data_IF_243353682781
#
_entry.id   IF_243353682781
#
_cell.length_a   1.000
_cell.length_b   1.000
_cell.length_c   1.000
_cell.angle_alpha   90.00
_cell.angle_beta   90.00
_cell.angle_gamma   90.00
#
_symmetry.space_group_name_H-M   'P 1'
#
loop_
_entity.id
_entity.type
_entity.pdbx_description
1 polymer ?
#
# COMPACT_ATOMS: atom_id res chain seq x y z
N UNK A 1 20.02 1.99 -5.52
CA UNK A 1 20.28 1.48 -6.64
C UNK A 1 21.91 0.46 -6.28
N UNK A 2 23.16 1.20 -6.73
CA UNK A 2 24.54 1.80 -6.59
C UNK A 2 24.38 0.84 -5.28
N UNK A 3 23.85 1.24 -4.62
CA UNK A 3 24.55 1.05 -2.99
C UNK A 3 24.46 -0.96 -2.63
N UNK A 4 23.26 -1.01 -3.22
CA UNK A 4 22.36 -2.36 -3.11
C UNK A 4 23.35 -3.34 -4.13
N UNK A 5 23.58 -3.11 -5.03
CA UNK A 5 24.18 -3.58 -6.48
C UNK A 5 25.51 -4.26 -5.61
N UNK A 6 25.84 -3.22 -5.56
CA UNK A 6 27.46 -3.10 -4.75
C UNK A 6 27.86 -3.79 -3.58
N UNK A 7 26.63 -4.31 -2.41
CA UNK A 7 26.67 -4.87 -1.37
C UNK A 7 26.33 -6.51 -2.02
N UNK A 8 25.63 -6.49 -2.71
CA UNK A 8 25.48 -7.80 -3.52
C UNK A 8 26.82 -8.44 -4.13
N UNK A 9 27.33 -7.45 -4.77
CA UNK A 9 28.82 -8.04 -5.57
C UNK A 9 30.02 -8.25 -4.59
N UNK A 10 29.87 -7.66 -3.86
CA UNK A 10 31.14 -8.03 -2.63
C UNK A 10 30.60 -8.96 -1.32
N UNK A 11 30.15 -9.40 -1.28
CA UNK A 11 29.46 -10.21 0.12
C UNK A 11 28.38 -11.20 -0.64
N UNK A 12 28.18 -12.52 -0.39
CA UNK A 12 27.36 -13.12 -0.53
C UNK A 12 26.45 -13.30 0.86
N UNK A 13 25.06 -13.34 0.41
CA UNK A 13 24.13 -13.07 1.20
C UNK A 13 22.94 -14.14 1.13
N UNK A 14 21.94 -14.80 1.87
CA UNK A 14 21.43 -15.65 1.61
C UNK A 14 19.80 -14.97 1.07
N UNK A 15 19.22 -13.79 1.36
CA UNK A 15 17.94 -13.05 0.96
C UNK A 15 18.64 -11.79 1.33
N UNK A 16 17.63 -10.59 0.57
CA UNK A 16 17.44 -9.82 1.05
C UNK A 16 16.12 -9.54 1.77
N UNK A 17 16.45 -8.55 2.73
CA UNK A 17 15.03 -8.15 3.31
C UNK A 17 13.88 -6.98 3.04
N UNK A 18 13.21 -6.68 3.47
CA UNK A 18 12.33 -5.24 3.46
C UNK A 18 11.26 -5.13 4.05
N UNK A 19 11.10 -4.21 4.83
CA UNK A 19 9.64 -3.95 5.54
C UNK A 19 8.61 -3.37 4.30
N UNK A 20 7.82 -3.46 3.34
CA UNK A 20 7.13 -3.62 2.54
C UNK A 20 7.98 -3.59 1.30
N UNK A 21 7.00 -3.71 0.23
CA UNK A 21 7.30 -4.19 -1.09
C UNK A 21 8.46 -3.12 -2.21
N UNK A 22 9.54 -3.44 -2.89
CA UNK A 22 10.07 -2.18 -3.68
C UNK A 22 10.26 -3.06 -4.71
N UNK A 23 9.55 -2.76 -5.90
CA UNK A 23 10.13 -3.46 -7.17
C UNK A 23 11.49 -3.10 -7.59
N UNK A 24 12.48 -1.93 -7.07
CA UNK A 24 13.77 -2.04 -7.54
C UNK A 24 14.22 -2.77 -6.64
N UNK A 25 14.39 -3.73 -5.91
CA UNK A 25 15.07 -4.45 -5.09
C UNK A 25 14.67 -5.85 -5.71
N UNK A 26 13.28 -5.69 -6.24
CA UNK A 26 13.10 -7.27 -6.54
C UNK A 26 13.34 -7.33 -7.88
N UNK A 27 13.69 -6.20 -8.76
CA UNK A 27 14.46 -6.31 -9.82
C UNK A 27 15.84 -6.45 -9.52
N UNK A 28 16.46 -5.86 -8.66
CA UNK A 28 18.11 -5.98 -8.41
C UNK A 28 18.39 -8.07 -7.86
N UNK A 29 17.09 -8.11 -7.27
CA UNK A 29 17.33 -8.98 -6.32
C UNK A 29 17.16 -10.63 -7.47
N UNK A 30 16.49 -10.22 -8.53
CA UNK A 30 16.23 -10.99 -9.61
C UNK A 30 17.27 -11.36 -10.81
N UNK A 31 17.83 -10.00 -10.78
CA UNK A 31 19.36 -10.19 -11.86
C UNK A 31 20.20 -11.28 -10.90
N UNK A 32 20.62 -10.62 -9.42
CA UNK A 32 21.73 -11.59 -8.93
C UNK A 32 21.20 -12.64 -8.41
N UNK A 33 20.03 -13.32 -8.37
CA UNK A 33 19.40 -14.74 -7.99
C UNK A 33 19.76 -14.76 -6.60
N UNK A 34 19.58 -13.75 -6.21
CA UNK A 34 19.18 -13.66 -4.21
C UNK A 34 17.79 -13.79 -4.11
N UNK A 35 17.77 -14.60 -2.97
CA UNK A 35 16.11 -14.47 -2.49
C UNK A 35 15.29 -12.87 -1.92
N UNK A 36 14.83 -12.49 -2.55
CA UNK A 36 13.97 -11.35 -1.68
C UNK A 36 12.88 -11.40 -1.00
N UNK A 37 12.80 -11.40 0.11
CA UNK A 37 12.25 -11.34 0.95
C UNK A 37 11.34 -9.99 1.54
N UNK A 38 9.88 -9.77 1.62
CA UNK A 38 9.81 -8.68 1.92
C UNK A 38 8.13 -9.41 3.18
N UNK A 39 7.66 -8.09 3.92
CA UNK A 39 6.61 -7.97 4.77
C UNK A 39 5.75 -7.09 4.62
N UNK A 40 4.66 -7.00 4.19
CA UNK A 40 4.01 -6.08 4.33
C UNK A 40 3.08 -5.87 5.05
N UNK A 41 3.15 -4.03 5.76
CA UNK A 41 2.66 -4.12 7.49
C UNK A 41 1.37 -2.72 6.89
N UNK A 42 1.80 -2.08 5.55
CA UNK A 42 0.63 -0.88 5.00
C UNK A 42 -0.12 -1.60 4.43
N UNK A 43 -1.21 -0.66 3.79
CA UNK A 43 -2.36 -1.03 3.20
C UNK A 43 -3.42 0.65 2.96
N UNK A 44 -3.35 0.46 1.70
CA UNK A 44 -2.92 0.08 0.31
C UNK A 44 -1.11 0.48 0.38
N UNK A 45 -0.47 -0.93 -0.54
CA UNK A 45 0.80 -1.14 -1.00
C UNK A 45 0.66 -0.79 -2.38
N UNK A 46 0.64 0.56 -3.43
CA UNK A 46 0.49 0.52 -4.97
C UNK A 46 2.16 -0.02 -5.70
N UNK A 47 3.10 -0.18 -5.16
CA UNK A 47 4.26 -0.84 -5.03
C UNK A 47 3.70 -2.40 -5.33
N UNK A 48 2.69 -2.99 -5.20
CA UNK A 48 2.23 -4.85 -5.26
C UNK A 48 1.74 -4.93 -6.52
N UNK A 49 1.16 -3.44 -7.35
CA UNK A 49 0.95 -3.35 -8.38
C UNK A 49 1.80 -3.48 -10.08
N UNK A 50 3.45 -3.69 -9.31
CA UNK A 50 4.67 -3.90 -10.23
C UNK A 50 4.56 -5.19 -10.71
N UNK A 51 4.55 -4.86 -12.32
CA UNK A 51 5.39 -6.14 -12.96
C UNK A 51 6.26 -6.88 -12.50
N UNK A 52 6.94 -6.59 -11.36
CA UNK A 52 8.43 -6.87 -10.39
C UNK A 52 7.40 -8.33 -9.43
N UNK A 53 6.38 -7.96 -9.31
CA UNK A 53 5.69 -8.93 -8.00
C UNK A 53 5.97 -10.50 -8.62
N UNK A 54 5.63 -10.44 -9.61
CA UNK A 54 6.35 -11.49 -10.53
C UNK A 54 7.09 -12.54 -10.52
N UNK A 55 8.21 -11.58 -9.90
CA UNK A 55 9.61 -12.07 -10.23
C UNK A 55 9.54 -13.35 -8.91
N UNK A 56 10.14 -14.45 -9.44
CA UNK A 56 10.53 -15.92 -8.88
C UNK A 56 11.40 -16.02 -7.61
N UNK A 57 12.77 -14.74 -7.56
CA UNK A 57 13.04 -14.61 -6.22
C UNK A 57 12.15 -13.68 -4.93
N UNK A 58 11.00 -13.36 -5.05
CA UNK A 58 10.43 -12.82 -4.33
C UNK A 58 9.37 -13.92 -3.00
N UNK A 59 9.53 -13.41 -1.71
CA UNK A 59 8.56 -13.93 -0.57
C UNK A 59 8.12 -13.05 -0.24
N UNK A 60 6.40 -12.45 -0.37
CA UNK A 60 5.99 -11.63 -0.41
C UNK A 60 4.68 -11.81 0.84
N UNK A 61 4.92 -11.26 2.03
CA UNK A 61 3.94 -11.72 3.23
C UNK A 61 3.08 -10.47 3.30
N UNK A 62 1.81 -11.17 2.83
CA UNK A 62 0.91 -9.96 2.71
C UNK A 62 -0.02 -9.98 4.61
N UNK A 63 -0.23 -8.71 5.16
CA UNK A 63 -0.53 -8.88 6.41
C UNK A 63 -2.18 -9.02 6.44
N UNK A 64 -2.95 -8.40 5.58
CA UNK A 64 -3.91 -8.17 5.06
C UNK A 64 -4.20 -8.66 4.23
N UNK A 65 -5.51 -9.62 4.83
CA UNK A 65 -6.27 -11.00 3.94
C UNK A 65 -6.72 -10.76 2.53
N UNK A 66 -7.54 -9.35 2.96
CA UNK A 66 -8.23 -8.50 1.25
C UNK A 66 -7.15 -8.81 0.31
N UNK A 67 -5.63 -7.88 0.49
CA UNK A 67 -4.72 -7.65 -0.22
C UNK A 67 -3.85 -9.19 -0.61
N UNK A 68 -3.87 -9.96 0.17
CA UNK A 68 -3.73 -11.45 -0.34
C UNK A 68 -4.81 -12.11 -1.12
N UNK A 69 -6.14 -12.13 -1.05
CA UNK A 69 -7.37 -12.25 -2.14
C UNK A 69 -6.34 -11.44 -3.51
N UNK A 70 -6.48 -10.82 -3.91
CA UNK A 70 -6.29 -9.78 -4.39
C UNK A 70 -4.77 -10.07 -5.79
N UNK A 71 -3.68 -10.20 -4.71
CA UNK A 71 -2.59 -10.58 -5.29
C UNK A 71 -1.63 -11.52 -5.15
N UNK A 72 -2.62 -12.86 -4.48
CA UNK A 72 -2.12 -14.09 -4.97
C UNK A 72 -2.20 -14.36 -5.73
N UNK A 73 -2.94 -14.28 -7.06
CA UNK A 73 -2.69 -15.05 -8.04
C UNK A 73 -1.44 -14.10 -9.50
N UNK A 74 -1.25 -12.92 -9.18
CA UNK A 74 -0.40 -12.90 -9.49
C UNK A 74 1.06 -13.64 -9.05
N UNK A 75 1.73 -13.99 -8.16
CA UNK A 75 2.38 -15.08 -8.01
C UNK A 75 2.16 -16.20 -6.88
N UNK A 76 1.57 -17.07 -7.36
CA UNK A 76 0.88 -18.34 -6.15
C UNK A 76 1.75 -18.89 -5.51
N UNK A 77 3.27 -19.02 -5.66
CA UNK A 77 4.20 -19.85 -5.39
C UNK A 77 5.19 -18.44 -4.30
N UNK A 78 4.76 -17.31 -4.45
CA UNK A 78 5.65 -16.21 -3.91
C UNK A 78 4.75 -15.72 -3.08
N UNK A 79 3.54 -15.10 -3.26
CA UNK A 79 2.78 -14.69 -1.91
C UNK A 79 2.10 -15.18 -1.16
N UNK A 80 2.34 -15.11 0.32
CA UNK A 80 1.61 -15.89 1.04
C UNK A 80 0.70 -14.80 2.11
N UNK A 81 0.01 -15.34 2.74
CA UNK A 81 -0.34 -14.48 4.13
C UNK A 81 0.27 -14.36 5.65
N UNK A 82 0.05 -13.68 5.77
CA UNK A 82 0.97 -13.36 7.12
C UNK A 82 0.59 -12.15 8.34
N UNK A 83 -0.38 -12.01 9.44
CA UNK A 83 -0.85 -11.66 9.58
C UNK A 83 -0.18 -10.71 10.92
N UNK A 84 -0.30 -9.15 11.10
CA UNK A 84 0.83 -8.65 12.19
C UNK A 84 0.64 -9.61 13.36
N UNK A 85 1.50 -9.06 14.18
CA UNK A 85 0.90 -9.93 15.53
C UNK A 85 1.83 -8.49 16.24
N UNK A 86 1.10 -8.86 17.41
CA UNK A 86 0.98 -8.05 18.84
C UNK A 86 2.20 -8.50 19.69
N UNK A 87 2.56 -7.08 19.98
CA UNK A 87 3.86 -7.81 21.43
C UNK A 87 3.31 -7.55 22.73
N UNK A 88 2.16 -8.96 23.51
CA UNK A 88 1.57 -9.30 24.20
C UNK A 88 2.71 -9.09 25.75
N UNK A 89 3.47 -9.32 25.40
CA UNK A 89 4.47 -8.74 26.30
C UNK A 89 4.74 -7.37 27.17
N UNK A 90 4.45 -6.56 25.86
CA UNK A 90 4.95 -5.33 26.27
C UNK A 90 3.39 -4.41 26.78
N UNK A 91 2.64 -4.69 26.48
CA UNK A 91 0.80 -4.69 26.30
C UNK A 91 0.67 -4.88 27.95
N UNK A 92 0.87 -6.39 28.13
CA UNK A 92 0.83 -6.35 29.59
C UNK A 92 1.82 -5.58 30.48
N UNK A 93 2.90 -5.62 30.47
CA UNK A 93 3.46 -4.00 31.42
C UNK A 93 3.13 -3.27 31.26
N UNK A 94 2.44 -2.54 30.04
CA UNK A 94 1.82 -1.45 30.01
C UNK A 94 0.56 -1.51 31.53
N UNK A 95 -0.39 -2.00 30.84
CA UNK A 95 -1.60 -2.27 31.74
C UNK A 95 -1.22 -2.59 33.24
N UNK A 96 -0.09 -2.83 33.62
CA UNK A 96 0.60 -3.28 34.89
C UNK A 96 0.78 -1.89 35.29
N UNK A 97 1.07 -0.76 34.89
CA UNK A 97 1.81 0.34 35.04
C UNK A 97 0.40 1.58 34.98
N UNK A 98 -0.48 1.53 34.57
CA UNK A 98 -1.80 2.05 34.34
C UNK A 98 -2.69 2.34 35.25
N UNK A 99 -2.31 4.18 35.81
CA UNK A 99 -3.05 4.99 37.07
C UNK A 99 -4.44 4.73 36.67
N UNK A 100 -5.10 5.40 37.71
CA UNK A 100 -6.51 5.81 38.06
C UNK A 100 -6.87 7.31 36.99
N UNK A 101 -5.70 8.27 37.21
CA UNK A 101 -5.59 9.60 36.64
C UNK A 101 -5.38 8.91 34.61
N UNK A 102 -4.41 7.84 34.36
CA UNK A 102 -4.50 7.64 33.20
C UNK A 102 -5.47 6.89 32.56
N UNK A 103 -6.75 6.19 33.73
CA UNK A 103 -7.89 5.52 33.39
C UNK A 103 -8.73 7.15 32.76
N UNK A 104 -8.98 8.05 33.83
CA UNK A 104 -9.67 8.86 33.35
C UNK A 104 -9.65 9.71 32.32
N UNK A 105 -8.36 10.22 31.93
CA UNK A 105 -7.73 11.06 30.68
C UNK A 105 -7.82 10.22 29.41
N UNK A 106 -7.62 8.75 29.20
CA UNK A 106 -7.43 8.44 28.43
C UNK A 106 -8.78 7.20 28.07
N UNK A 107 -9.89 7.26 29.00
CA UNK A 107 -11.22 6.63 28.60
C UNK A 107 -12.07 6.85 27.69
N UNK A 108 -12.55 6.24 26.96
CA UNK A 108 -13.48 6.12 25.83
C UNK A 108 -14.17 5.43 25.35
N UNK A 109 -15.52 5.50 25.00
CA UNK A 109 -16.76 4.34 24.83
C UNK A 109 -16.15 4.17 23.52
N UNK A 110 -15.56 4.99 22.24
CA UNK A 110 -14.98 4.66 21.01
C UNK A 110 -14.05 5.42 21.36
N UNK A 111 -12.86 4.71 20.46
CA UNK A 111 -11.81 6.06 20.07
C UNK A 111 -11.10 5.19 18.80
N UNK A 112 -10.31 6.47 18.28
CA UNK A 112 -9.26 6.29 16.76
C UNK A 112 -8.28 6.89 17.63
N UNK A 113 -7.25 6.30 16.81
CA UNK A 113 -6.01 6.43 16.96
C UNK A 113 -5.22 6.13 15.94
N UNK A 114 -4.87 7.28 14.83
CA UNK A 114 -4.06 7.18 13.76
C UNK A 114 -4.04 8.71 12.93
N UNK A 115 -3.51 8.66 11.64
CA UNK A 115 -3.58 9.81 10.83
C UNK A 115 -4.54 9.79 9.88
N UNK A 116 -5.55 11.02 9.21
CA UNK A 116 -6.16 10.98 8.80
C UNK A 116 -5.91 11.22 7.16
N UNK A 117 -4.46 11.22 7.13
CA UNK A 117 -3.72 11.61 5.86
C UNK A 117 -3.95 12.56 4.71
N UNK A 118 -5.15 13.94 5.49
CA UNK A 118 -5.33 14.74 4.52
C UNK A 118 -4.51 15.68 3.87
N UNK A 119 -3.39 15.82 4.44
CA UNK A 119 -2.15 16.22 4.24
C UNK A 119 -1.75 16.12 3.01
N UNK A 120 -1.15 14.70 3.26
CA UNK A 120 -0.73 14.03 2.28
C UNK A 120 -1.24 13.20 1.24
N UNK A 121 -2.68 13.68 0.80
CA UNK A 121 -3.72 12.92 -0.06
C UNK A 121 -3.56 13.67 -1.32
N UNK A 122 -2.77 12.80 -2.60
CA UNK A 122 -2.43 13.24 -3.48
C UNK A 122 -3.85 14.55 -4.67
N UNK A 123 -4.69 13.93 -4.51
CA UNK A 123 -6.23 14.80 -4.42
C UNK A 123 -6.01 16.49 -4.58
N UNK A 124 -5.15 16.70 -3.68
CA UNK A 124 -4.81 18.06 -2.75
C UNK A 124 -4.66 18.83 -3.49
N UNK A 125 -3.67 18.21 -5.16
CA UNK A 125 -3.35 18.92 -6.19
C UNK A 125 -4.04 19.14 -7.53
N UNK A 126 -5.53 18.48 -7.04
CA UNK A 126 -6.68 18.95 -7.60
C UNK A 126 -7.80 20.14 -7.29
N UNK A 127 -7.43 20.72 -6.08
CA UNK A 127 -7.97 21.54 -5.44
C UNK A 127 -8.11 22.55 -6.23
N UNK A 128 -7.37 23.08 -6.92
CA UNK A 128 -7.25 25.02 -7.44
C UNK A 128 -7.46 24.48 -8.92
N UNK A 129 -7.82 23.15 -9.52
CA UNK A 129 -8.36 22.68 -10.69
C UNK A 129 -9.88 23.15 -11.09
N UNK A 130 -10.42 24.05 -11.68
CA UNK A 130 -11.83 23.60 -11.91
C UNK A 130 -12.44 22.80 -13.17
N UNK A 131 -11.51 21.91 -13.48
CA UNK A 131 -11.54 21.18 -14.67
C UNK A 131 -12.80 20.03 -14.63
N UNK A 132 -13.16 19.09 -15.50
CA UNK A 132 -13.90 18.55 -15.42
C UNK A 132 -13.50 16.66 -14.31
N UNK A 133 -12.57 16.92 -14.74
CA UNK A 133 -11.71 16.13 -13.81
C UNK A 133 -12.28 16.17 -12.65
N UNK A 134 -11.90 17.29 -12.10
CA UNK A 134 -11.68 17.50 -10.35
C UNK A 134 -13.56 17.26 -10.20
N UNK A 135 -14.38 17.74 -10.94
CA UNK A 135 -15.91 17.57 -11.01
C UNK A 135 -16.21 16.32 -10.53
N UNK A 136 -15.74 15.68 -11.46
CA UNK A 136 -16.41 14.23 -11.61
C UNK A 136 -16.19 13.23 -10.55
N UNK A 137 -14.62 13.41 -10.06
CA UNK A 137 -13.92 13.01 -9.20
C UNK A 137 -14.44 13.33 -7.47
N UNK A 138 -15.14 14.22 -7.62
CA UNK A 138 -15.57 15.01 -6.38
C UNK A 138 -16.97 14.58 -6.46
N UNK A 139 -17.79 14.56 -7.14
CA UNK A 139 -18.81 13.62 -7.25
C UNK A 139 -19.18 12.35 -7.15
N UNK A 140 -18.22 11.03 -7.33
CA UNK A 140 -17.54 10.13 -7.20
C UNK A 140 -17.60 9.95 -5.87
N UNK A 141 -16.79 10.84 -4.76
CA UNK A 141 -16.43 10.74 -3.84
C UNK A 141 -17.54 11.14 -2.79
N UNK A 142 -18.74 11.79 -3.30
CA UNK A 142 -19.77 12.27 -2.23
C UNK A 142 -20.97 10.82 -2.98
N UNK A 143 -20.76 10.54 -3.61
CA UNK A 143 -21.81 9.20 -3.70
C UNK A 143 -21.11 8.37 -2.95
N UNK A 144 -19.78 7.67 -2.72
CA UNK A 144 -19.38 6.89 -2.31
C UNK A 144 -19.71 6.89 -0.78
N UNK A 145 -19.84 8.15 -0.23
CA UNK A 145 -19.61 8.59 1.29
C UNK A 145 -21.11 8.50 2.00
N UNK A 146 -21.96 7.69 0.67
CA UNK A 146 -23.59 7.71 0.77
C UNK A 146 -23.42 6.40 1.01
N UNK A 147 -22.33 5.52 0.42
CA UNK A 147 -22.57 3.66 -0.08
C UNK A 147 -21.50 3.37 1.20
N UNK A 148 -22.65 2.29 2.29
CA UNK A 148 -21.33 1.88 2.93
C UNK A 148 -21.65 0.32 2.16
N UNK A 149 -20.84 -0.47 2.92
CA UNK A 149 -20.30 -1.83 2.83
C UNK A 149 -20.00 -1.69 0.97
N UNK A 150 -19.89 -1.26 0.19
CA UNK A 150 -19.82 -1.32 -0.94
C UNK A 150 -18.63 -0.25 -1.59
N UNK A 151 -17.47 -0.71 -1.93
CA UNK A 151 -16.68 0.56 -3.07
C UNK A 151 -17.14 0.25 -4.57
N UNK A 152 -17.66 1.28 -5.21
CA UNK A 152 -17.78 1.66 -6.52
C UNK A 152 -16.55 2.30 -7.17
N UNK A 153 -16.14 2.67 -6.85
CA UNK A 153 -14.75 3.71 -7.45
C UNK A 153 -14.82 3.47 -8.55
N UNK A 154 -13.79 1.92 -8.25
CA UNK A 154 -13.47 1.42 -9.33
C UNK A 154 -13.88 1.18 -10.90
N UNK A 155 -15.71 1.09 -10.46
CA UNK A 155 -16.57 0.30 -11.56
C UNK A 155 -16.53 1.90 -12.06
N UNK A 156 -16.59 3.24 -12.03
CA UNK A 156 -17.21 4.17 -12.44
C UNK A 156 -15.72 5.14 -12.95
N UNK A 157 -14.61 4.74 -12.90
CA UNK A 157 -13.15 5.54 -13.05
C UNK A 157 -13.14 5.03 -14.62
N UNK A 158 -13.49 5.45 -15.96
CA UNK A 158 -13.34 5.44 -17.25
C UNK A 158 -11.84 5.48 -17.59
N UNK A 159 -11.09 5.09 -18.79
CA UNK A 159 -9.72 4.99 -19.07
C UNK A 159 -9.41 6.20 -19.42
N UNK A 160 -10.74 7.18 -19.53
CA UNK A 160 -10.09 8.52 -19.77
C UNK A 160 -9.84 9.41 -18.85
N UNK A 161 -10.66 9.49 -17.60
CA UNK A 161 -10.51 9.48 -16.38
C UNK A 161 -8.78 9.50 -15.58
N UNK A 162 -8.40 7.98 -15.87
CA UNK A 162 -7.43 7.49 -15.58
C UNK A 162 -6.47 7.98 -16.27
N UNK A 163 -6.07 8.47 -17.54
CA UNK A 163 -5.55 8.99 -18.35
C UNK A 163 -4.93 10.74 -17.77
N UNK A 164 -6.61 11.41 -17.59
CA UNK A 164 -6.12 13.09 -17.26
C UNK A 164 -5.48 12.97 -16.06
N UNK A 165 -5.87 12.18 -15.37
CA UNK A 165 -4.93 11.88 -13.70
C UNK A 165 -3.91 11.75 -14.01
N UNK A 166 -3.53 11.29 -14.66
CA UNK A 166 -2.20 10.61 -14.63
C UNK A 166 -1.33 11.63 -15.46
N UNK A 167 -1.78 12.58 -16.14
CA UNK A 167 -1.42 13.51 -16.69
C UNK A 167 -0.81 15.14 -15.75
N UNK A 168 -2.38 14.88 -14.93
CA UNK A 168 -2.27 16.18 -13.89
C UNK A 168 -1.20 15.73 -12.43
N UNK A 169 -1.22 14.92 -12.60
CA UNK A 169 -0.65 14.48 -11.13
C UNK A 169 0.79 13.82 -11.44
N UNK A 170 1.90 14.47 -12.21
CA UNK A 170 3.22 13.87 -12.64
C UNK A 170 4.08 12.81 -11.51
N UNK A 171 3.94 13.75 -10.00
CA UNK A 171 4.12 12.82 -8.95
C UNK A 171 4.26 11.61 -8.36
N UNK A 172 2.78 10.98 -9.15
CA UNK A 172 2.29 9.50 -9.39
C UNK A 172 2.68 9.12 -10.08
N UNK A 173 3.47 8.11 -10.06
CA UNK A 173 3.82 7.53 -11.14
C UNK A 173 3.21 6.12 -10.79
N UNK A 174 2.13 5.61 -11.40
CA UNK A 174 1.65 4.87 -11.64
C UNK A 174 2.65 3.54 -11.88
N UNK A 175 2.96 2.49 -11.61
CA UNK A 175 3.38 1.74 -11.99
C UNK A 175 3.23 1.51 -14.00
N UNK A 176 4.10 1.36 -14.26
CA UNK A 176 4.09 1.93 -16.04
C UNK A 176 3.32 0.13 -16.64
N UNK A 177 3.64 -1.03 -15.98
CA UNK A 177 3.68 -1.49 -16.25
C UNK A 177 2.99 -3.01 -15.30
N UNK A 178 1.76 -2.34 -14.78
CA UNK A 178 0.84 -2.50 -13.66
C UNK A 178 0.24 -4.22 -14.38
N UNK A 179 0.57 -5.08 -13.43
CA UNK A 179 -0.37 -6.25 -13.33
C UNK A 179 -1.82 -6.29 -13.18
N UNK A 180 -2.05 -5.15 -12.84
CA UNK A 180 -3.35 -5.10 -12.41
C UNK A 180 -4.36 -3.76 -12.73
N UNK A 181 -4.98 -3.79 -13.46
CA UNK A 181 -5.78 -2.36 -13.83
C UNK A 181 -5.40 -1.04 -13.02
N UNK A 182 -5.18 -0.25 -13.95
CA UNK A 182 -5.05 1.50 -13.79
C UNK A 182 -6.21 2.38 -12.57
N UNK A 183 -7.15 1.67 -12.69
CA UNK A 183 -8.30 1.61 -12.35
C UNK A 183 -8.24 1.15 -10.70
N UNK A 184 -8.09 0.16 -10.57
CA UNK A 184 -8.05 -1.08 -9.29
C UNK A 184 -7.11 0.43 -8.18
N UNK A 185 -5.66 0.19 -8.94
CA UNK A 185 -5.16 1.02 -8.08
C UNK A 185 -5.36 3.33 -8.10
N UNK A 186 -5.91 3.18 -8.98
CA UNK A 186 -6.22 4.58 -8.60
C UNK A 186 -7.51 4.91 -7.14
N UNK A 187 -8.27 3.99 -7.58
CA UNK A 187 -9.37 3.53 -6.65
C UNK A 187 -8.98 3.29 -4.97
N UNK A 188 -7.70 2.85 -4.65
CA UNK A 188 -7.07 2.67 -3.82
C UNK A 188 -6.06 4.21 -3.04
N UNK A 189 -6.41 5.41 -4.35
CA UNK A 189 -5.73 6.59 -3.78
C UNK A 189 -6.76 7.42 -3.43
N UNK A 190 -7.84 7.26 -2.96
CA UNK A 190 -9.00 8.07 -2.44
C UNK A 190 -9.74 7.20 -1.95
#
# INVERSE_FOLDING_TARGET
LCALSSALQQKKYDFVFSINFFPVISEVCNIFKIRYVCWIVDSPVMELYSHSIRNSCNRIFLFDYALYEEFYQENPACIYYLPLGSNYHRIDNLIGTITKEDETRFSADISFVGSLYTEKCPYNHLKEDGSYLKGYLDGLIEAQLKVYGYNFLEECLTDQIVADFKNKIPFYQFPEKSNHNDKAAMAHLY
#
